data_IF_201156774002
#
_entry.id   IF_201156774002
#
_cell.length_a   1.000
_cell.length_b   1.000
_cell.length_c   1.000
_cell.angle_alpha   90.00
_cell.angle_beta   90.00
_cell.angle_gamma   90.00
#
_symmetry.space_group_name_H-M   'P 1'
#
loop_
_entity.id
_entity.type
_entity.pdbx_description
1 polymer ?
#
# COMPACT_ATOMS: atom_id res chain seq x y z
N UNK A 1 -14.60 -25.51 10.03
CA UNK A 1 -13.79 -25.00 8.73
C UNK A 1 -12.74 -24.01 9.30
N UNK A 2 -11.55 -24.02 8.72
CA UNK A 2 -10.53 -23.13 8.94
C UNK A 2 -11.13 -21.40 8.15
N UNK A 3 -10.99 -20.68 8.18
CA UNK A 3 -10.75 -19.16 7.91
C UNK A 3 -10.83 -18.96 6.15
N UNK A 4 -9.55 -19.71 5.91
CA UNK A 4 -9.89 -19.60 4.07
C UNK A 4 -10.69 -20.97 4.04
N UNK A 5 -11.17 -22.27 4.27
CA UNK A 5 -12.25 -22.60 3.51
C UNK A 5 -13.35 -21.86 3.68
N UNK A 6 -13.70 -21.21 4.72
CA UNK A 6 -15.33 -20.21 5.00
C UNK A 6 -15.06 -19.18 3.96
N UNK A 7 -14.07 -18.85 3.47
CA UNK A 7 -13.93 -17.38 2.46
C UNK A 7 -13.92 -18.32 1.19
N UNK A 8 -13.22 -19.22 0.68
CA UNK A 8 -13.41 -19.71 -0.43
C UNK A 8 -14.86 -20.36 -0.81
N UNK A 9 -15.30 -20.73 -0.10
CA UNK A 9 -16.77 -20.75 0.41
C UNK A 9 -18.02 -19.81 -0.43
N UNK A 10 -17.71 -18.75 0.31
CA UNK A 10 -18.16 -17.81 0.32
C UNK A 10 -18.53 -16.90 -0.95
N UNK A 11 -16.58 -16.78 -1.83
CA UNK A 11 -16.53 -17.06 -3.10
C UNK A 11 -17.31 -17.59 -3.99
N UNK A 12 -17.27 -18.85 -4.05
CA UNK A 12 -17.55 -20.11 -4.39
C UNK A 12 -19.40 -19.69 -4.55
N UNK A 13 -20.03 -19.26 -4.08
CA UNK A 13 -21.29 -19.16 -3.39
C UNK A 13 -21.63 -17.81 -4.23
N UNK A 14 -21.02 -16.98 -4.24
CA UNK A 14 -20.73 -15.42 -5.09
C UNK A 14 -20.94 -15.22 -6.61
N UNK A 15 -19.91 -16.35 -6.94
CA UNK A 15 -19.11 -16.79 -7.79
C UNK A 15 -20.51 -17.41 -9.50
N UNK A 16 -21.24 -18.38 -8.15
CA UNK A 16 -22.64 -19.45 -8.64
C UNK A 16 -23.32 -18.44 -9.54
N UNK A 17 -23.67 -17.36 -8.65
CA UNK A 17 -24.26 -16.03 -9.12
C UNK A 17 -24.47 -16.02 -11.01
N UNK A 18 -23.43 -15.95 -11.45
CA UNK A 18 -22.32 -15.49 -12.45
C UNK A 18 -22.38 -13.78 -12.72
N UNK A 19 -21.89 -13.71 -11.49
CA UNK A 19 -22.07 -11.45 -11.54
C UNK A 19 -20.83 -11.70 -12.35
N UNK A 20 -21.54 -9.97 -12.80
CA UNK A 20 -20.98 -9.27 -13.90
C UNK A 20 -19.99 -8.42 -12.90
N UNK A 21 -19.79 -8.20 -11.33
CA UNK A 21 -19.53 -7.12 -10.67
C UNK A 21 -19.25 -7.94 -9.42
N UNK A 22 -17.99 -8.04 -8.80
CA UNK A 22 -17.53 -8.95 -7.43
C UNK A 22 -17.22 -8.04 -6.62
N UNK A 23 -17.87 -8.07 -5.48
CA UNK A 23 -17.94 -6.57 -4.59
C UNK A 23 -17.19 -7.52 -3.55
N UNK A 24 -16.19 -7.01 -2.97
CA UNK A 24 -15.56 -7.70 -1.72
C UNK A 24 -14.62 -7.08 -0.56
N UNK A 25 -15.08 -7.13 0.72
CA UNK A 25 -15.09 -6.49 1.78
C UNK A 25 -14.33 -7.02 3.05
N UNK A 26 -13.05 -6.52 2.96
CA UNK A 26 -11.92 -7.48 4.06
C UNK A 26 -12.20 -8.94 4.20
N UNK A 27 -11.79 -9.31 2.73
CA UNK A 27 -11.73 -10.28 2.64
C UNK A 27 -10.31 -11.22 2.84
N UNK A 28 -9.37 -10.76 3.20
CA UNK A 28 -7.91 -11.33 3.82
C UNK A 28 -8.18 -11.23 5.13
N UNK A 29 -8.92 -10.87 5.78
CA UNK A 29 -9.15 -10.71 7.42
C UNK A 29 -9.00 -11.93 8.03
N UNK A 30 -8.14 -12.40 9.07
CA UNK A 30 -8.09 -13.88 9.20
C UNK A 30 -7.66 -15.33 8.73
N UNK A 31 -6.87 -14.89 7.49
CA UNK A 31 -6.05 -15.52 6.70
C UNK A 31 -4.64 -15.87 6.86
N UNK A 32 -4.02 -16.64 6.89
CA UNK A 32 -2.83 -17.15 6.38
C UNK A 32 -2.17 -16.26 5.26
N UNK A 33 -0.88 -16.29 5.22
CA UNK A 33 -0.24 -15.75 4.07
C UNK A 33 -0.25 -16.65 2.70
N UNK A 34 -0.54 -17.87 2.77
CA UNK A 34 -0.55 -18.59 1.92
C UNK A 34 -2.16 -18.71 1.35
N UNK A 35 -2.74 -18.49 2.42
CA UNK A 35 -4.20 -19.01 2.12
C UNK A 35 -4.68 -17.61 1.52
N UNK A 36 -4.19 -16.23 1.53
CA UNK A 36 -4.11 -15.31 1.19
C UNK A 36 -3.89 -15.26 -0.36
N UNK A 37 -2.65 -15.90 -0.34
CA UNK A 37 -2.65 -15.76 -2.27
C UNK A 37 -3.47 -16.64 -2.65
N UNK A 38 -3.65 -17.59 -2.71
CA UNK A 38 -4.02 -18.62 -2.76
C UNK A 38 -5.92 -17.58 -3.29
N UNK A 39 -6.46 -16.94 -2.23
CA UNK A 39 -7.54 -16.72 -2.35
C UNK A 39 -7.24 -15.34 -3.59
N UNK A 40 -6.09 -14.69 -3.26
CA UNK A 40 -6.38 -13.50 -4.74
C UNK A 40 -5.83 -14.01 -6.12
N UNK A 41 -5.43 -15.28 -6.30
CA UNK A 41 -5.26 -15.70 -7.30
C UNK A 41 -6.34 -16.22 -7.99
N UNK A 42 -6.84 -16.84 -7.14
CA UNK A 42 -8.71 -16.84 -7.80
C UNK A 42 -9.38 -16.40 -8.00
N UNK A 43 -9.28 -15.53 -7.30
CA UNK A 43 -10.20 -13.73 -7.58
C UNK A 43 -9.85 -13.40 -9.19
N UNK A 44 -8.51 -13.37 -9.41
CA UNK A 44 -7.60 -12.84 -11.08
C UNK A 44 -8.05 -14.16 -11.86
N UNK A 45 -8.19 -14.97 -11.24
CA UNK A 45 -8.26 -16.11 -12.57
C UNK A 45 -9.89 -16.19 -13.09
N UNK A 46 -10.89 -15.63 -12.26
CA UNK A 46 -12.28 -15.69 -12.35
C UNK A 46 -12.81 -14.93 -13.66
N UNK A 47 -11.57 -13.75 -14.15
CA UNK A 47 -12.22 -12.68 -15.29
C UNK A 47 -13.21 -11.50 -14.80
N UNK A 48 -13.84 -12.18 -13.45
CA UNK A 48 -14.72 -11.22 -13.18
C UNK A 48 -14.43 -9.57 -12.55
N UNK A 49 -14.89 -8.67 -13.41
CA UNK A 49 -14.66 -7.10 -12.97
C UNK A 49 -14.78 -7.03 -11.33
N UNK A 50 -14.02 -7.08 -10.72
CA UNK A 50 -13.67 -6.76 -8.93
C UNK A 50 -13.36 -5.54 -8.06
N UNK A 51 -14.51 -5.38 -7.56
CA UNK A 51 -14.39 -3.94 -6.37
C UNK A 51 -13.86 -4.85 -4.94
N UNK A 52 -12.65 -4.60 -4.74
CA UNK A 52 -11.96 -4.65 -3.55
C UNK A 52 -11.76 -3.50 -2.63
N UNK A 53 -12.19 -3.68 -1.25
CA UNK A 53 -12.00 -2.63 -0.51
C UNK A 53 -11.03 -3.43 0.80
N UNK A 54 -9.54 -2.62 0.45
CA UNK A 54 -8.33 -3.19 1.23
C UNK A 54 -8.02 -1.86 1.91
N UNK A 55 -7.18 -2.16 3.33
CA UNK A 55 -6.43 -1.75 4.32
C UNK A 55 -4.92 -2.15 3.92
N UNK A 56 -4.61 -3.13 3.13
CA UNK A 56 -2.64 -3.27 3.09
C UNK A 56 -2.63 -3.18 2.16
N UNK A 57 -1.61 -1.69 1.72
CA UNK A 57 -1.23 -1.31 0.50
C UNK A 57 -0.25 -1.96 -0.35
N UNK A 58 0.68 -3.04 0.30
CA UNK A 58 1.02 -3.89 -0.64
C UNK A 58 0.15 -5.45 -1.25
N UNK A 59 -0.61 -5.16 -0.97
CA UNK A 59 -2.18 -6.25 -1.27
C UNK A 59 -2.35 -5.67 -2.53
N UNK A 60 -3.02 -4.27 -1.88
CA UNK A 60 -3.53 -3.52 -3.28
C UNK A 60 -2.58 -3.19 -4.72
N UNK A 61 -1.20 -2.90 -4.66
CA UNK A 61 0.24 -2.96 -5.34
C UNK A 61 -0.59 -4.35 -5.99
N UNK A 62 -0.58 -5.54 -5.56
CA UNK A 62 -0.35 -6.74 -6.12
C UNK A 62 -1.72 -7.19 -7.02
N UNK A 63 -2.77 -6.93 -6.20
CA UNK A 63 -4.09 -7.29 -7.19
C UNK A 63 -4.56 -6.67 -7.55
N UNK A 64 -4.77 -5.08 -7.65
CA UNK A 64 -5.77 -4.32 -8.44
C UNK A 64 -5.22 -3.67 -9.62
N UNK A 65 -5.47 -3.49 -10.86
CA UNK A 65 -5.27 -2.75 -11.91
C UNK A 65 -4.96 -1.14 -11.73
N UNK A 66 -6.12 -1.03 -11.19
CA UNK A 66 -6.91 0.47 -10.24
C UNK A 66 -6.96 0.70 -8.61
N UNK A 67 -6.66 1.87 -8.38
CA UNK A 67 -6.78 2.20 -6.99
C UNK A 67 -7.52 3.59 -6.92
N UNK A 68 -8.71 3.41 -5.62
CA UNK A 68 -9.32 4.53 -5.27
C UNK A 68 -8.80 4.84 -4.26
N UNK A 69 -8.69 6.19 -3.64
CA UNK A 69 -7.66 6.35 -2.09
C UNK A 69 -8.81 6.86 -1.79
N UNK A 70 -9.40 7.22 -0.49
CA UNK A 70 -10.40 7.72 0.15
C UNK A 70 -9.89 8.40 1.24
N UNK A 71 -10.20 9.26 1.53
CA UNK A 71 -9.21 10.18 3.09
C UNK A 71 -10.27 11.37 3.70
N UNK A 72 -10.97 11.03 4.56
CA UNK A 72 -11.99 12.10 5.19
C UNK A 72 -13.08 12.31 4.63
N UNK A 73 -13.96 10.55 3.73
CA UNK A 73 -14.71 10.29 3.18
C UNK A 73 -14.47 11.18 1.99
N UNK A 74 -13.73 11.85 1.43
CA UNK A 74 -13.28 12.09 -0.50
C UNK A 74 -12.60 11.47 -0.96
N UNK A 75 -12.50 11.32 -2.06
CA UNK A 75 -11.66 11.19 -3.08
C UNK A 75 -10.00 11.87 -3.13
N UNK A 76 -9.33 11.09 -2.27
CA UNK A 76 -7.92 11.57 -2.44
C UNK A 76 -6.87 11.74 -3.68
N UNK A 77 -7.11 10.07 -4.29
CA UNK A 77 -6.50 10.05 -5.40
C UNK A 77 -7.64 8.75 -5.85
N UNK A 78 -7.11 8.75 -7.36
CA UNK A 78 -7.80 7.52 -8.36
C UNK A 78 -7.09 7.47 -9.85
N UNK A 79 -6.95 6.43 -9.91
CA UNK A 79 -6.24 5.85 -11.37
C UNK A 79 -5.36 4.89 -11.24
N UNK A 80 -4.56 4.31 -12.03
CA UNK A 80 -3.97 3.49 -12.34
C UNK A 80 -2.97 2.87 -11.24
N UNK A 81 -2.54 1.93 -10.78
CA UNK A 81 -1.92 1.21 -9.33
C UNK A 81 -0.51 1.97 -9.48
N UNK A 82 -0.05 1.90 -10.26
CA UNK A 82 1.53 2.43 -10.48
C UNK A 82 1.93 3.75 -10.61
N UNK A 83 0.23 4.87 -10.98
CA UNK A 83 0.51 6.04 -10.78
C UNK A 83 -0.51 6.36 -9.29
N UNK A 84 -0.90 5.81 -8.96
CA UNK A 84 -1.79 6.36 -7.32
C UNK A 84 -0.86 6.06 -6.07
N UNK A 85 0.16 4.57 -6.44
CA UNK A 85 0.70 5.06 -5.32
C UNK A 85 2.46 5.42 -5.11
N UNK A 86 2.37 6.36 -4.61
CA UNK A 86 3.19 7.24 -4.63
C UNK A 86 3.92 7.42 -3.40
N UNK A 87 5.10 8.01 -3.03
CA UNK A 87 5.61 8.74 -1.68
C UNK A 87 5.29 9.78 -0.96
N UNK A 88 4.67 10.70 -2.58
CA UNK A 88 3.66 11.93 -1.71
C UNK A 88 2.57 11.35 -1.13
N UNK A 89 1.70 10.69 -1.81
CA UNK A 89 0.40 10.12 -1.12
C UNK A 89 0.81 8.76 -0.06
N UNK A 90 1.21 8.22 0.18
CA UNK A 90 1.77 7.95 1.36
C UNK A 90 2.13 8.79 2.95
N UNK A 91 2.95 9.95 2.46
CA UNK A 91 2.38 11.08 3.46
C UNK A 91 1.63 11.89 3.68
N UNK A 92 0.69 11.90 2.72
CA UNK A 92 0.19 13.34 2.33
C UNK A 92 -1.65 12.57 3.44
N UNK A 93 -1.72 11.27 3.00
CA UNK A 93 -2.93 10.63 3.17
C UNK A 93 -2.83 9.38 3.97
N UNK A 94 -1.52 8.43 4.17
CA UNK A 94 -1.49 7.56 5.22
C UNK A 94 -0.56 8.39 6.71
N UNK A 95 -0.08 9.05 6.58
CA UNK A 95 0.84 9.92 7.62
C UNK A 95 1.92 8.96 7.75
N UNK A 96 2.43 8.28 6.55
CA UNK A 96 3.76 7.74 6.58
C UNK A 96 4.89 8.08 5.71
N UNK A 97 5.89 7.90 6.26
CA UNK A 97 7.27 8.30 5.17
C UNK A 97 7.67 6.83 4.94
N UNK A 98 7.47 6.17 3.37
CA UNK A 98 7.75 5.04 2.50
C UNK A 98 8.06 5.55 1.12
N UNK A 99 8.89 4.90 0.99
CA UNK A 99 9.54 4.72 -0.67
C UNK A 99 8.66 3.95 -1.23
N UNK A 100 8.08 4.13 -2.54
CA UNK A 100 7.78 3.40 -3.72
C UNK A 100 8.48 2.94 -4.61
N UNK A 101 8.77 1.99 -4.45
CA UNK A 101 9.44 1.05 -6.07
C UNK A 101 8.87 0.28 -6.98
N UNK A 102 8.94 0.28 -8.32
CA UNK A 102 8.36 -0.50 -9.25
C UNK A 102 9.67 -1.85 -9.17
N UNK A 103 9.47 -2.76 -8.81
CA UNK A 103 10.12 -4.22 -9.20
C UNK A 103 10.36 -4.59 -10.33
N UNK A 104 11.14 -5.50 -10.07
CA UNK A 104 11.24 -6.41 -11.74
C UNK A 104 10.23 -6.94 -12.66
N UNK A 105 9.05 -7.70 -11.46
CA UNK A 105 7.81 -8.35 -11.88
C UNK A 105 6.50 -7.31 -12.04
N UNK A 106 6.80 -6.29 -12.35
CA UNK A 106 5.75 -4.84 -12.36
C UNK A 106 4.76 -4.46 -11.45
N UNK A 107 5.06 -4.77 -10.12
CA UNK A 107 4.19 -4.44 -8.73
C UNK A 107 5.30 -3.90 -8.46
N UNK A 108 4.55 -2.43 -7.65
CA UNK A 108 5.40 -1.89 -6.87
C UNK A 108 5.52 -2.22 -5.28
N UNK A 109 6.56 -2.22 -4.81
CA UNK A 109 7.21 -2.42 -3.25
C UNK A 109 6.88 -1.33 -2.64
N UNK A 110 6.54 -1.26 -0.95
CA UNK A 110 6.33 -0.10 -0.70
C UNK A 110 7.56 -0.33 0.68
N UNK A 111 8.34 0.47 1.17
CA UNK A 111 9.22 0.24 1.82
C UNK A 111 9.00 1.44 3.15
N UNK A 112 8.85 1.04 4.58
CA UNK A 112 8.69 2.04 5.18
C UNK A 112 10.12 2.34 5.90
N UNK A 113 9.94 3.13 6.24
CA UNK A 113 11.43 3.87 6.60
C UNK A 113 11.56 3.34 8.12
N UNK A 114 12.36 3.70 8.67
CA UNK A 114 12.26 3.38 10.14
C UNK A 114 12.22 3.78 11.16
N UNK A 115 11.91 5.11 11.04
CA UNK A 115 10.92 5.90 11.75
C UNK A 115 9.28 6.03 10.99
N UNK A 116 8.54 5.81 10.83
CA UNK A 116 7.70 5.69 9.34
C UNK A 116 6.60 6.96 9.82
N UNK A 117 6.04 6.73 10.97
CA UNK A 117 5.00 7.62 11.32
C UNK A 117 5.46 9.42 10.97
N UNK A 118 4.92 9.88 10.27
CA UNK A 118 5.19 11.47 9.82
C UNK A 118 4.62 12.06 11.55
N UNK A 119 5.58 13.40 11.81
CA UNK A 119 5.04 13.98 13.08
C UNK A 119 4.27 15.39 12.33
N UNK A 120 2.84 16.00 13.11
CA UNK A 120 2.31 17.30 12.69
C UNK A 120 3.06 18.17 12.82
N UNK A 121 3.70 19.16 11.49
CA UNK A 121 4.53 20.30 11.95
C UNK A 121 6.11 19.21 11.24
N UNK A 122 6.35 18.19 10.91
CA UNK A 122 7.78 17.98 10.57
C UNK A 122 7.86 18.46 9.00
N UNK A 123 8.77 19.21 8.76
CA UNK A 123 8.95 19.39 7.60
C UNK A 123 9.53 19.06 6.21
N UNK A 124 10.14 17.86 6.63
CA UNK A 124 10.61 16.71 5.84
C UNK A 124 11.07 16.00 6.30
N UNK A 125 10.73 14.78 5.85
CA UNK A 125 11.85 13.48 6.07
C UNK A 125 13.08 14.34 5.01
N UNK A 126 14.17 15.45 5.53
CA UNK A 126 15.55 15.50 4.98
C UNK A 126 15.29 17.17 5.27
N UNK A 127 16.69 17.95 5.90
CA UNK A 127 16.54 18.76 6.20
C UNK A 127 17.42 19.48 4.45
N UNK A 128 16.22 20.53 3.97
CA UNK A 128 16.12 21.75 3.17
C UNK A 128 17.48 22.44 3.58
N UNK A 129 17.79 23.15 2.27
CA UNK A 129 18.53 24.07 2.43
C UNK A 129 18.17 25.32 2.82
N UNK A 130 18.59 26.18 2.89
CA UNK A 130 18.05 27.83 3.11
C UNK A 130 17.36 28.48 1.77
N UNK A 131 17.85 27.96 0.68
CA UNK A 131 16.94 28.53 -0.46
C UNK A 131 16.27 27.84 -0.99
N UNK A 132 15.67 26.47 -0.07
CA UNK A 132 14.15 25.65 -0.57
C UNK A 132 14.70 24.82 -1.73
N UNK A 133 15.92 24.31 -2.15
CA UNK A 133 16.17 23.90 -2.68
C UNK A 133 16.61 22.19 -2.09
N UNK A 134 16.14 20.59 -2.50
CA UNK A 134 16.28 19.50 -1.45
C UNK A 134 17.62 19.04 -1.57
N UNK A 135 18.23 18.79 -0.45
CA UNK A 135 19.39 18.85 0.20
C UNK A 135 19.42 16.77 -0.89
N UNK A 136 21.13 17.05 -1.36
CA UNK A 136 21.55 15.97 -1.70
C UNK A 136 21.23 14.57 -0.75
N UNK A 137 20.74 13.85 -1.03
CA UNK A 137 20.83 12.20 -0.65
C UNK A 137 21.84 11.90 -0.42
N UNK A 138 22.41 11.43 1.22
CA UNK A 138 23.95 10.71 1.89
C UNK A 138 23.84 9.39 0.79
N UNK A 139 25.00 9.08 0.52
CA UNK A 139 25.13 7.48 0.46
C UNK A 139 24.90 6.42 1.27
N UNK A 140 24.39 5.32 0.65
CA UNK A 140 23.92 4.43 1.43
C UNK A 140 24.99 4.24 2.53
N UNK A 141 24.68 3.72 4.12
CA UNK A 141 25.51 3.61 4.92
C UNK A 141 25.83 4.81 5.80
N UNK A 142 25.18 6.06 5.27
CA UNK A 142 25.53 7.28 6.49
C UNK A 142 24.72 7.49 7.79
N UNK A 143 25.94 7.68 8.81
CA UNK A 143 24.87 7.40 10.18
C UNK A 143 23.93 8.74 10.28
N UNK A 144 22.76 9.06 10.68
CA UNK A 144 21.40 9.71 11.03
C UNK A 144 22.17 10.84 11.48
N UNK A 145 21.77 12.02 11.30
CA UNK A 145 22.53 13.62 11.58
C UNK A 145 22.01 14.23 12.92
N UNK A 146 21.55 13.07 14.03
CA UNK A 146 21.35 13.16 15.44
C UNK A 146 22.61 12.43 16.38
N UNK A 147 23.38 11.89 15.65
CA UNK A 147 24.40 11.04 16.47
C UNK A 147 25.55 11.74 16.40
N UNK A 148 25.81 12.89 15.68
CA UNK A 148 26.58 14.13 15.85
C UNK A 148 26.66 15.11 16.78
N UNK A 149 25.90 14.69 17.78
CA UNK A 149 25.81 16.12 18.73
C UNK A 149 25.47 15.16 20.44
N UNK A 150 27.14 14.68 20.88
CA UNK A 150 27.16 15.25 22.21
C UNK A 150 28.91 15.55 22.29
N UNK A 151 29.07 16.63 23.07
CA UNK A 151 29.66 17.11 23.87
C UNK A 151 29.38 17.33 25.43
N UNK A 152 29.56 16.69 26.08
CA UNK A 152 30.38 16.89 27.29
C UNK A 152 30.31 15.51 28.17
#
# INVERSE_FOLDING_TARGET
MSGGERQRVLLARALAQNPKLLVLDELTNHLDIRARFELLDLIRATGVTTLAVLHDLDLAARLCDHLVVLHAGTVAAAGPVLKVLTTELLADVFGVHAHTERHADGVIRITYAARPLARDGDPQGYPRRRDGTPAALPPPGAPAPDQARSPK
#
